data_IF_341617686389
#
_entry.id   IF_341617686389
#
_cell.length_a   1.000
_cell.length_b   1.000
_cell.length_c   1.000
_cell.angle_alpha   90.00
_cell.angle_beta   90.00
_cell.angle_gamma   90.00
#
_symmetry.space_group_name_H-M   'P 1'
#
loop_
_entity.id
_entity.type
_entity.pdbx_description
1 polymer ?
#
# COMPACT_ATOMS: atom_id res chain seq x y z
N UNK A 1 -13.81 17.69 9.76
CA UNK A 1 -13.57 19.05 9.27
C UNK A 1 -13.94 19.06 7.73
N UNK A 2 -14.34 20.13 6.90
CA UNK A 2 -14.85 19.87 5.31
C UNK A 2 -13.74 20.85 4.51
N UNK A 3 -13.01 20.17 3.96
CA UNK A 3 -11.53 20.21 3.21
C UNK A 3 -10.61 19.88 3.75
N UNK A 4 -9.54 20.18 2.64
CA UNK A 4 -8.39 19.60 3.31
C UNK A 4 -8.03 20.01 4.62
N UNK A 5 -6.85 19.46 5.29
CA UNK A 5 -5.32 19.62 6.33
C UNK A 5 -4.31 19.69 5.62
N UNK A 6 -4.36 20.89 4.87
CA UNK A 6 -2.45 21.19 4.57
C UNK A 6 -1.75 21.65 5.61
N UNK A 7 -0.73 20.85 6.03
CA UNK A 7 0.37 20.98 6.19
C UNK A 7 2.17 21.00 6.04
N UNK A 8 2.38 21.66 4.53
CA UNK A 8 3.33 21.88 4.05
C UNK A 8 4.48 23.14 4.66
N UNK A 9 5.52 22.52 5.14
CA UNK A 9 6.40 23.33 5.92
C UNK A 9 7.84 23.63 4.44
N UNK A 10 7.81 24.78 4.67
CA UNK A 10 8.79 25.59 3.44
C UNK A 10 10.17 25.93 3.97
N UNK A 11 11.05 26.44 3.24
CA UNK A 11 12.03 27.45 3.52
C UNK A 11 11.56 28.83 4.10
N UNK A 12 11.93 29.45 5.68
CA UNK A 12 12.84 28.91 6.03
C UNK A 12 12.54 28.12 7.13
N UNK A 13 11.90 27.27 7.47
CA UNK A 13 11.26 26.48 8.24
C UNK A 13 12.14 25.49 8.31
N UNK A 14 12.93 24.93 9.31
CA UNK A 14 13.97 23.99 9.55
C UNK A 14 13.26 22.68 11.00
N UNK A 15 12.43 23.33 12.10
CA UNK A 15 11.64 22.68 13.05
C UNK A 15 10.18 22.96 12.92
N UNK A 16 9.55 21.66 13.50
CA UNK A 16 8.45 22.32 13.98
C UNK A 16 8.07 21.20 14.60
N UNK A 17 6.74 20.81 15.57
CA UNK A 17 6.33 19.52 15.84
C UNK A 17 4.83 19.92 15.72
N UNK A 18 4.32 18.94 15.35
CA UNK A 18 2.57 19.04 14.92
C UNK A 18 1.87 17.76 15.98
N UNK A 19 0.67 18.43 16.23
CA UNK A 19 -0.16 17.69 16.97
C UNK A 19 -1.28 17.36 16.06
N UNK A 20 -1.69 16.04 16.51
CA UNK A 20 -2.70 16.20 15.78
C UNK A 20 -3.76 14.79 16.21
N UNK A 21 -5.13 15.54 16.73
CA UNK A 21 -5.68 14.93 18.00
C UNK A 21 -7.24 14.57 17.88
N UNK A 22 -7.98 13.83 17.26
CA UNK A 22 -9.21 13.51 17.23
C UNK A 22 -9.75 13.95 16.43
N UNK A 23 -9.40 14.22 15.13
CA UNK A 23 -9.45 14.89 13.82
C UNK A 23 -9.89 14.37 12.66
N UNK A 24 -11.28 14.38 12.24
CA UNK A 24 -12.34 13.79 11.10
C UNK A 24 -12.19 14.42 9.77
N UNK A 25 -11.64 14.52 8.68
CA UNK A 25 -11.84 14.60 7.28
C UNK A 25 -13.09 13.78 6.80
N UNK A 26 -14.31 14.94 6.92
CA UNK A 26 -15.11 14.21 6.46
C UNK A 26 -15.62 14.18 4.55
N UNK A 27 -14.19 14.99 3.93
CA UNK A 27 -14.91 15.07 2.72
C UNK A 27 -13.64 15.81 2.23
N UNK A 28 -12.78 15.89 0.88
CA UNK A 28 -11.86 16.81 0.47
C UNK A 28 -11.71 16.30 -1.13
N UNK A 29 -11.45 17.22 -1.52
CA UNK A 29 -10.79 17.03 -2.70
C UNK A 29 -8.98 17.33 -3.57
N UNK A 30 -8.70 16.87 -3.32
CA UNK A 30 -7.29 17.63 -3.57
C UNK A 30 -6.67 17.27 -4.75
N UNK A 31 -7.32 16.38 -5.72
CA UNK A 31 -6.26 16.46 -7.42
C UNK A 31 -5.65 17.70 -7.73
N UNK A 32 -6.10 19.07 -7.35
CA UNK A 32 -5.75 20.05 -8.29
C UNK A 32 -4.59 20.56 -7.61
N UNK A 33 -4.01 19.94 -6.30
CA UNK A 33 -2.66 20.66 -5.56
C UNK A 33 -1.04 20.11 -6.42
N UNK A 34 -0.36 20.76 -6.28
CA UNK A 34 0.64 20.72 -7.25
C UNK A 34 1.80 19.95 -6.32
N UNK A 35 1.99 19.74 -4.96
CA UNK A 35 2.81 19.36 -4.76
C UNK A 35 2.86 17.83 -4.18
N UNK A 36 3.61 17.11 -5.70
CA UNK A 36 3.17 15.78 -5.79
C UNK A 36 4.81 15.46 -5.81
N UNK A 37 4.94 14.63 -4.96
CA UNK A 37 6.02 13.43 -4.93
C UNK A 37 5.68 12.51 -6.04
N UNK A 38 7.08 12.59 -6.79
CA UNK A 38 7.16 12.22 -7.89
C UNK A 38 8.36 10.75 -7.82
N UNK A 39 7.89 9.40 -8.24
CA UNK A 39 8.90 8.34 -8.29
C UNK A 39 8.36 7.38 -9.25
N UNK A 40 9.26 6.33 -10.11
CA UNK A 40 8.64 5.51 -10.32
C UNK A 40 7.88 5.83 -11.41
N UNK A 41 8.45 6.68 -12.23
CA UNK A 41 7.56 7.71 -13.84
C UNK A 41 5.69 7.49 -13.21
N UNK A 42 5.65 7.90 -11.87
CA UNK A 42 4.42 8.34 -11.12
C UNK A 42 4.34 9.64 -9.99
N UNK A 43 3.57 10.25 -10.17
CA UNK A 43 3.00 11.50 -9.16
C UNK A 43 2.16 10.35 -8.63
N UNK A 44 2.07 11.23 -7.09
CA UNK A 44 1.21 10.90 -6.27
C UNK A 44 0.10 11.91 -5.73
N UNK A 45 -0.84 12.08 -5.91
CA UNK A 45 -1.51 12.90 -5.20
C UNK A 45 -1.59 12.82 -3.85
N UNK A 46 -2.18 14.51 -3.32
CA UNK A 46 -2.07 14.82 -1.90
C UNK A 46 -2.90 14.04 -1.32
N UNK A 47 -3.23 13.87 -0.24
CA UNK A 47 -3.70 13.36 1.26
C UNK A 47 -4.86 14.20 1.45
N UNK A 48 -5.93 13.81 1.85
CA UNK A 48 -6.72 14.69 2.84
C UNK A 48 -6.26 15.24 4.22
N UNK A 49 -5.22 14.43 4.42
CA UNK A 49 -4.70 15.00 5.79
C UNK A 49 -3.21 14.53 4.87
N UNK A 50 -2.49 16.19 5.05
CA UNK A 50 -1.00 16.15 4.23
C UNK A 50 -0.23 17.01 5.34
N UNK A 51 0.67 15.96 5.84
CA UNK A 51 2.12 16.27 6.80
C UNK A 51 3.55 16.25 5.49
N UNK A 52 3.74 17.48 4.91
CA UNK A 52 4.94 17.39 4.16
C UNK A 52 5.65 18.42 4.19
N UNK A 53 7.29 17.80 4.67
CA UNK A 53 8.40 18.99 4.97
C UNK A 53 8.91 19.10 3.70
N UNK A 54 8.25 19.95 2.83
CA UNK A 54 8.77 19.98 1.67
C UNK A 54 9.74 21.58 1.57
N UNK A 55 11.02 21.09 2.10
CA UNK A 55 11.85 22.07 2.71
C UNK A 55 13.16 20.91 2.21
N UNK A 56 14.55 21.33 1.13
CA UNK A 56 15.15 21.01 0.58
C UNK A 56 16.54 20.32 1.63
N UNK A 57 16.34 21.52 2.68
CA UNK A 57 17.15 21.21 3.46
C UNK A 57 17.56 20.06 4.32
N UNK A 58 18.35 19.33 4.35
CA UNK A 58 18.80 17.74 4.99
C UNK A 58 18.45 18.08 6.54
N UNK A 59 19.10 19.12 6.87
CA UNK A 59 18.66 19.50 8.55
C UNK A 59 17.56 20.47 9.28
N UNK A 60 16.65 20.04 8.14
CA UNK A 60 15.04 19.93 8.35
C UNK A 60 14.24 18.78 8.89
N UNK A 61 13.99 19.17 9.93
CA UNK A 61 13.30 18.20 10.95
C UNK A 61 11.62 18.71 11.01
N UNK A 62 10.35 17.82 10.84
CA UNK A 62 9.33 17.87 11.18
C UNK A 62 8.64 16.81 11.94
N UNK A 63 8.81 16.72 13.45
CA UNK A 63 7.82 15.41 13.94
C UNK A 63 6.63 15.76 14.28
N UNK A 64 5.88 14.55 14.61
CA UNK A 64 4.83 14.89 14.75
C UNK A 64 4.10 13.54 15.77
N UNK A 65 2.92 13.58 16.69
CA UNK A 65 1.88 12.77 17.27
C UNK A 65 0.87 12.88 16.83
N UNK A 66 0.34 11.59 16.31
CA UNK A 66 -1.05 11.89 15.15
C UNK A 66 -1.84 10.87 15.75
N UNK A 67 -3.09 10.91 16.34
CA UNK A 67 -4.03 10.12 17.22
C UNK A 67 -5.02 10.50 16.80
N UNK A 68 -5.69 9.08 16.69
CA UNK A 68 -7.30 9.19 16.13
C UNK A 68 -7.71 10.35 15.00
N UNK A 69 -7.01 9.88 13.67
CA UNK A 69 -7.00 10.74 12.53
C UNK A 69 -8.15 9.58 11.95
N UNK A 70 -8.60 9.95 11.08
CA UNK A 70 -10.00 9.40 10.19
C UNK A 70 -9.98 10.00 8.80
N UNK A 71 -10.61 9.73 8.31
CA UNK A 71 -10.68 9.89 6.67
C UNK A 71 -12.11 9.75 5.77
N UNK A 72 -12.71 10.27 5.40
CA UNK A 72 -14.16 9.53 4.98
C UNK A 72 -15.09 9.26 5.36
N UNK A 73 -16.17 8.63 4.98
CA UNK A 73 -16.86 7.44 5.49
C UNK A 73 -17.27 6.64 4.27
N UNK A 74 -17.99 5.70 4.64
CA UNK A 74 -18.40 4.57 3.87
C UNK A 74 -19.23 5.05 2.92
N UNK A 75 -19.42 4.55 1.29
CA UNK A 75 -20.12 5.76 0.66
C UNK A 75 -19.63 7.48 0.11
N UNK A 76 -18.74 8.03 1.15
CA UNK A 76 -18.72 9.15 0.82
C UNK A 76 -17.10 9.16 1.10
N UNK A 77 -15.75 8.85 -0.02
CA UNK A 77 -14.76 8.50 0.34
C UNK A 77 -14.06 10.41 -0.06
N UNK A 78 -12.72 10.46 0.56
CA UNK A 78 -12.34 11.87 0.57
C UNK A 78 -11.46 11.61 -1.34
N UNK A 79 -11.44 12.49 -2.07
CA UNK A 79 -11.20 12.63 -3.06
C UNK A 79 -9.59 12.94 -3.31
N UNK A 80 -9.03 12.25 -3.68
CA UNK A 80 -7.46 12.20 -3.62
C UNK A 80 -7.34 11.01 -2.79
N UNK A 81 -5.94 11.24 -1.95
CA UNK A 81 -5.61 10.28 -1.65
C UNK A 81 -5.69 10.77 0.52
N UNK A 82 -5.69 9.73 1.63
CA UNK A 82 -6.31 9.69 2.31
C UNK A 82 -5.66 10.70 3.50
N UNK A 83 -4.69 9.44 3.99
CA UNK A 83 -3.48 10.34 4.92
C UNK A 83 -2.10 10.14 3.99
N UNK A 84 -1.70 11.03 3.84
CA UNK A 84 -0.11 11.75 2.94
C UNK A 84 0.65 12.21 4.20
N UNK A 85 2.32 11.33 4.11
CA UNK A 85 3.26 11.86 5.06
C UNK A 85 4.19 12.00 4.23
N UNK A 86 4.84 13.19 4.02
CA UNK A 86 6.45 13.13 2.83
C UNK A 86 7.17 13.78 3.64
N UNK A 87 8.37 13.65 3.54
CA UNK A 87 9.72 14.50 3.35
C UNK A 87 10.00 15.05 2.19
N UNK A 88 10.87 15.74 1.78
CA UNK A 88 11.36 16.11 0.81
C UNK A 88 12.17 15.71 -0.52
N UNK A 89 12.53 14.36 -0.03
CA UNK A 89 13.41 13.50 -0.75
C UNK A 89 14.03 12.41 0.36
N UNK A 90 14.67 11.44 -0.20
CA UNK A 90 15.78 10.73 0.88
C UNK A 90 16.59 11.32 1.49
N UNK A 91 16.98 12.28 1.37
CA UNK A 91 18.10 12.81 1.56
C UNK A 91 17.91 15.02 2.26
N UNK A 92 16.64 14.93 1.99
CA UNK A 92 16.31 16.56 2.14
C UNK A 92 15.33 16.37 3.57
N UNK A 93 14.44 17.64 3.73
CA UNK A 93 13.48 17.54 4.97
C UNK A 93 12.76 16.19 5.30
N UNK A 94 12.61 15.97 6.77
CA UNK A 94 12.43 14.63 7.23
C UNK A 94 11.10 15.03 8.14
N UNK A 95 10.50 14.38 7.93
CA UNK A 95 9.35 13.79 8.63
C UNK A 95 9.73 12.64 9.65
N UNK A 96 8.90 12.67 11.02
CA UNK A 96 9.44 11.99 12.07
C UNK A 96 8.26 11.97 13.29
N UNK A 97 7.80 10.66 13.01
CA UNK A 97 6.55 10.52 14.09
C UNK A 97 6.60 8.92 14.49
N UNK A 98 7.05 9.33 16.30
CA UNK A 98 6.75 8.28 17.06
C UNK A 98 5.77 7.15 17.09
N UNK A 99 4.49 7.90 17.34
CA UNK A 99 2.81 7.27 16.82
C UNK A 99 2.17 8.02 16.23
N UNK A 100 1.16 6.98 15.12
CA UNK A 100 0.61 7.61 14.44
C UNK A 100 -0.88 6.81 14.89
N UNK A 101 -2.00 6.83 15.34
CA UNK A 101 -3.22 5.88 15.34
C UNK A 101 -4.41 6.74 14.13
N UNK A 102 -4.94 6.04 13.55
CA UNK A 102 -5.73 6.12 12.22
C UNK A 102 -7.30 5.09 12.65
N UNK A 103 -8.25 6.07 12.73
CA UNK A 103 -9.86 5.00 12.23
C UNK A 103 -10.24 4.91 11.07
N UNK A 104 -11.31 5.17 10.86
CA UNK A 104 -11.53 4.77 9.53
C UNK A 104 -11.35 5.77 8.38
N UNK A 105 -10.62 4.85 7.16
CA UNK A 105 -10.15 6.00 5.90
C UNK A 105 -10.45 5.27 4.74
N UNK A 106 -11.35 6.23 4.07
CA UNK A 106 -12.02 5.97 2.64
C UNK A 106 -11.60 7.18 1.65
N UNK A 107 -10.96 6.78 0.51
CA UNK A 107 -10.38 7.56 -0.45
C UNK A 107 -10.47 7.13 -1.42
N UNK A 108 -10.79 8.05 -3.16
CA UNK A 108 -10.88 7.66 -3.94
C UNK A 108 -9.84 8.68 -4.98
N UNK A 109 -8.51 8.18 -5.75
CA UNK A 109 -7.87 9.12 -6.34
C UNK A 109 -9.08 9.47 -7.86
N UNK A 110 -9.95 8.88 -8.26
CA UNK A 110 -11.08 9.52 -9.32
C UNK A 110 -10.05 9.61 -10.79
N UNK A 111 -9.38 8.95 -10.46
CA UNK A 111 -7.79 8.62 -11.45
C UNK A 111 -8.91 8.09 -13.08
N UNK A 112 -8.76 8.94 -14.36
CA UNK A 112 -9.55 8.31 -15.64
C UNK A 112 -8.85 6.73 -15.63
N UNK A 113 -9.12 5.82 -16.02
CA UNK A 113 -8.94 4.44 -16.81
C UNK A 113 -7.86 5.18 -17.87
N UNK A 114 -6.81 4.32 -17.83
CA UNK A 114 -5.39 4.39 -18.80
C UNK A 114 -4.78 5.71 -18.45
N UNK A 115 -5.29 6.13 -17.44
CA UNK A 115 -3.86 6.85 -16.79
C UNK A 115 -3.05 6.36 -15.95
N UNK A 116 -1.90 5.99 -16.31
CA UNK A 116 -0.70 5.29 -15.45
C UNK A 116 0.34 6.55 -14.91
N UNK A 117 0.29 7.65 -14.97
CA UNK A 117 0.97 8.47 -14.08
C UNK A 117 0.85 8.99 -13.07
N UNK A 118 -0.27 8.72 -12.64
CA UNK A 118 -0.78 8.88 -11.37
C UNK A 118 -1.18 8.25 -10.25
N UNK A 119 -0.99 7.85 -8.97
CA UNK A 119 -1.22 7.26 -7.95
C UNK A 119 -1.90 8.14 -6.94
N UNK A 120 -2.92 7.19 -6.20
CA UNK A 120 -3.46 7.78 -4.65
C UNK A 120 -3.66 6.63 -3.37
N UNK A 121 -3.58 6.82 -2.46
CA UNK A 121 -3.45 5.53 -1.61
C UNK A 121 -4.23 5.96 -0.41
N UNK A 122 -4.55 5.35 0.50
CA UNK A 122 -5.89 5.39 1.96
C UNK A 122 -4.51 5.90 2.66
N UNK A 123 -3.08 5.26 2.73
CA UNK A 123 -2.23 5.52 3.51
C UNK A 123 -0.97 5.67 2.87
N UNK A 124 -0.58 7.13 2.71
CA UNK A 124 0.81 7.08 1.98
C UNK A 124 1.95 7.36 2.86
N UNK A 125 3.01 6.56 3.35
CA UNK A 125 4.40 6.63 3.96
C UNK A 125 5.36 6.95 2.88
N UNK A 126 5.79 8.23 2.33
CA UNK A 126 6.19 8.67 1.08
C UNK A 126 7.95 8.65 1.74
N UNK A 127 8.64 8.92 0.82
CA UNK A 127 10.42 9.48 0.86
C UNK A 127 10.60 10.32 1.79
N UNK A 128 11.19 10.69 2.61
CA UNK A 128 12.28 10.85 3.96
C UNK A 128 11.12 11.13 4.98
N UNK A 129 9.88 10.36 4.61
CA UNK A 129 9.23 9.86 6.34
C UNK A 129 9.56 8.59 7.17
N UNK A 130 9.85 8.71 8.01
CA UNK A 130 10.00 7.59 9.15
C UNK A 130 8.84 8.13 10.41
N UNK A 131 8.16 6.43 10.62
CA UNK A 131 7.40 6.40 11.25
C UNK A 131 7.18 4.95 12.18
N UNK A 132 7.73 5.45 13.46
CA UNK A 132 8.27 3.73 14.69
C UNK A 132 6.79 3.46 14.61
N UNK A 133 5.42 3.58 15.12
CA UNK A 133 5.04 3.09 15.47
C UNK A 133 3.30 3.35 14.81
N UNK A 134 2.56 2.77 13.63
CA UNK A 134 1.79 3.34 12.71
C UNK A 134 0.54 1.92 13.26
N UNK A 135 -0.56 2.31 13.92
CA UNK A 135 -1.26 1.54 13.91
C UNK A 135 -3.30 2.25 13.34
N UNK A 136 -3.50 1.00 12.78
CA UNK A 136 -4.92 1.71 11.88
C UNK A 136 -5.97 0.69 12.93
N UNK A 137 -6.64 1.61 13.24
CA UNK A 137 -8.21 0.32 14.05
C UNK A 137 -8.86 1.13 13.13
N UNK A 138 -9.50 1.28 12.33
CA UNK A 138 -10.83 1.65 11.94
C UNK A 138 -10.56 1.06 10.45
N UNK A 139 -11.35 0.50 9.37
CA UNK A 139 -11.52 -0.19 7.77
C UNK A 139 -11.17 0.46 7.20
N UNK A 140 -10.07 0.37 6.01
CA UNK A 140 -9.15 1.23 5.35
C UNK A 140 -9.64 0.96 3.71
N UNK A 141 -10.33 1.76 2.90
CA UNK A 141 -11.09 1.13 1.80
C UNK A 141 -10.35 2.52 0.69
N UNK A 142 -10.04 1.90 -0.68
CA UNK A 142 -9.84 2.78 -1.90
C UNK A 142 -10.70 2.20 -2.85
N UNK A 143 -11.39 3.41 -3.96
CA UNK A 143 -12.44 3.03 -4.80
C UNK A 143 -12.14 3.30 -6.10
N UNK A 144 -10.53 4.17 -6.65
CA UNK A 144 -10.39 4.59 -8.09
C UNK A 144 -9.18 3.81 -8.79
N UNK A 145 -8.88 3.75 -9.49
CA UNK A 145 -7.70 3.37 -10.51
C UNK A 145 -6.56 3.73 -10.11
N UNK A 146 -5.57 3.05 -9.67
CA UNK A 146 -4.63 3.18 -9.51
C UNK A 146 -4.63 3.77 -7.62
N UNK A 147 -5.31 3.68 -7.16
CA UNK A 147 -5.65 3.58 -5.91
C UNK A 147 -4.96 2.43 -5.04
N UNK A 148 -3.73 3.08 -3.98
CA UNK A 148 -2.96 2.07 -3.31
C UNK A 148 -3.88 2.12 -1.58
N UNK A 149 -4.49 0.72 -1.20
CA UNK A 149 -4.38 1.11 0.26
C UNK A 149 -3.68 1.46 0.90
N UNK A 150 -2.55 0.73 1.10
CA UNK A 150 -1.37 0.82 1.91
C UNK A 150 -0.08 1.32 1.11
N UNK A 151 0.35 2.06 1.18
CA UNK A 151 1.54 2.57 0.41
C UNK A 151 2.72 2.87 1.01
N UNK A 152 4.13 2.00 1.22
CA UNK A 152 4.86 2.23 1.51
C UNK A 152 6.21 3.21 1.01
N UNK A 153 6.68 3.85 0.36
CA UNK A 153 8.11 4.49 -0.02
C UNK A 153 8.73 5.13 1.25
N UNK A 154 8.68 5.42 2.20
CA UNK A 154 9.73 5.69 3.43
C UNK A 154 9.78 4.30 4.37
N UNK A 155 10.38 5.09 5.91
CA UNK A 155 10.13 3.66 6.46
C UNK A 155 9.28 3.87 7.87
N UNK A 156 8.28 2.70 7.90
CA UNK A 156 7.81 1.88 8.97
C UNK A 156 8.60 1.18 10.22
N UNK A 157 8.75 1.21 11.43
CA UNK A 157 9.07 0.10 12.01
C UNK A 157 8.32 -0.35 12.23
N UNK A 158 6.98 -0.34 13.22
CA UNK A 158 5.71 -1.07 13.04
C UNK A 158 4.51 -0.58 12.10
N UNK A 159 4.13 -1.61 11.46
CA UNK A 159 2.37 -0.88 10.93
C UNK A 159 1.41 -2.31 11.17
N UNK A 160 0.41 -1.89 12.45
CA UNK A 160 -0.62 -3.16 12.57
C UNK A 160 -1.52 -2.63 12.19
N UNK A 161 -2.69 -3.06 11.40
CA UNK A 161 -3.92 -2.98 10.74
C UNK A 161 -4.93 -3.51 11.48
N UNK A 162 -5.87 -3.18 12.10
CA UNK A 162 -6.55 -3.51 12.97
C UNK A 162 -8.05 -4.40 12.30
N UNK A 163 -7.83 -3.87 11.63
CA UNK A 163 -9.82 -3.89 10.26
C UNK A 163 -8.80 -4.14 9.27
N UNK A 164 -10.14 -4.60 7.94
CA UNK A 164 -10.42 -4.47 7.02
C UNK A 164 -9.49 -3.50 5.94
N UNK A 165 -8.48 -3.98 5.37
CA UNK A 165 -7.95 -3.71 3.96
C UNK A 165 -8.44 -4.31 2.80
N UNK A 166 -9.23 -2.74 1.70
CA UNK A 166 -9.93 -3.05 0.73
C UNK A 166 -9.22 -2.25 -0.36
N UNK A 167 -9.68 -2.82 -1.55
CA UNK A 167 -9.33 -2.31 -2.69
C UNK A 167 -10.28 -2.33 -3.84
N UNK A 168 -10.82 -1.79 -4.39
CA UNK A 168 -11.82 -2.03 -5.22
C UNK A 168 -11.86 -1.30 -7.00
N UNK A 169 -10.69 -0.41 -6.88
CA UNK A 169 -10.30 0.10 -8.09
C UNK A 169 -9.30 -0.48 -8.94
N UNK A 170 -9.34 -0.50 -10.23
CA UNK A 170 -8.57 -1.52 -10.95
C UNK A 170 -7.31 -0.85 -11.03
N UNK A 171 -6.12 -1.83 -11.09
CA UNK A 171 -4.70 -2.34 -10.85
C UNK A 171 -4.69 -1.58 -9.20
N UNK A 172 -5.40 -1.32 -8.40
CA UNK A 172 -5.60 -0.94 -6.93
C UNK A 172 -4.51 -2.32 -6.23
N UNK A 173 -3.64 -1.62 -4.81
CA UNK A 173 -2.84 -2.31 -3.97
C UNK A 173 -3.52 -2.48 -2.47
N UNK A 174 -4.00 -3.20 -2.21
CA UNK A 174 -3.90 -3.57 -0.65
C UNK A 174 -2.94 -3.37 0.29
N UNK A 175 -1.27 -3.53 -0.17
CA UNK A 175 -0.22 -3.52 0.60
C UNK A 175 0.83 -3.49 -0.41
N UNK A 176 1.44 -1.98 -0.97
CA UNK A 176 2.78 -2.17 -1.44
C UNK A 176 3.87 -1.56 -1.02
N UNK A 177 5.15 -2.11 -1.23
CA UNK A 177 5.91 -1.37 -0.35
C UNK A 177 6.98 -1.24 -1.10
N UNK A 178 7.24 0.21 -1.26
CA UNK A 178 8.79 0.74 -2.32
C UNK A 178 10.07 0.60 -1.08
N UNK A 179 9.68 1.02 0.18
CA UNK A 179 10.32 1.78 1.27
C UNK A 179 11.23 0.57 2.12
N UNK A 180 10.97 0.65 3.45
CA UNK A 180 11.34 -0.10 4.79
C UNK A 180 10.66 -0.48 5.33
N UNK A 181 10.14 -1.43 5.52
CA UNK A 181 9.17 -1.70 6.80
C UNK A 181 9.34 -2.89 7.23
N UNK A 182 10.03 -2.80 8.81
CA UNK A 182 10.38 -3.97 9.53
C UNK A 182 9.47 -4.99 10.14
N UNK A 183 7.97 -4.44 10.83
CA UNK A 183 7.19 -5.35 11.11
C UNK A 183 5.57 -4.55 9.91
N UNK A 184 5.15 -5.61 9.60
CA UNK A 184 3.90 -4.86 8.74
C UNK A 184 2.94 -6.48 9.76
N UNK A 185 2.02 -5.88 10.10
CA UNK A 185 0.42 -6.92 10.93
C UNK A 185 -0.84 -6.75 10.07
N UNK A 186 -1.40 -7.28 9.14
CA UNK A 186 -2.66 -7.53 9.22
C UNK A 186 -3.80 -8.17 9.71
N UNK A 187 -4.58 -8.21 10.69
CA UNK A 187 -5.39 -8.71 11.77
C UNK A 187 -6.38 -9.22 11.04
N UNK A 188 -6.64 -8.58 9.88
CA UNK A 188 -7.89 -9.08 9.14
C UNK A 188 -7.13 -8.88 7.43
N UNK A 189 -8.07 -9.79 7.25
CA UNK A 189 -7.81 -9.45 5.38
C UNK A 189 -7.24 -8.81 4.69
N UNK A 190 -6.79 -9.18 3.42
CA UNK A 190 -6.58 -8.02 2.50
C UNK A 190 -6.97 -8.39 1.71
N UNK A 191 -8.28 -7.55 1.00
CA UNK A 191 -9.04 -7.63 -0.14
C UNK A 191 -9.32 -6.83 -1.43
N UNK A 192 -8.47 -7.54 -2.57
CA UNK A 192 -8.74 -6.85 -3.72
C UNK A 192 -9.85 -6.70 -4.76
N UNK A 193 -10.27 -6.19 -5.53
CA UNK A 193 -11.76 -6.74 -6.43
C UNK A 193 -11.34 -5.88 -7.65
N UNK A 194 -10.58 -5.05 -7.80
CA UNK A 194 -9.83 -4.96 -9.57
C UNK A 194 -9.12 -5.73 -10.44
N UNK A 195 -9.73 -5.35 -11.85
CA UNK A 195 -8.56 -5.93 -12.78
C UNK A 195 -7.33 -5.41 -12.32
N UNK A 196 -6.13 -6.66 -12.73
CA UNK A 196 -4.45 -6.70 -12.43
C UNK A 196 -4.38 -5.80 -11.22
N UNK A 197 -5.49 -6.13 -10.28
CA UNK A 197 -5.15 -5.50 -8.26
C UNK A 197 -4.31 -6.41 -7.36
N UNK A 198 -3.94 -5.81 -6.48
CA UNK A 198 -2.57 -6.86 -5.67
C UNK A 198 -3.14 -6.83 -4.51
N UNK A 199 -3.01 -7.96 -3.26
CA UNK A 199 -3.15 -7.77 -2.25
C UNK A 199 -1.76 -7.27 -1.76
N UNK A 200 -0.78 -7.71 -2.05
CA UNK A 200 0.24 -7.48 -1.64
C UNK A 200 1.47 -7.86 -2.61
N UNK A 201 2.25 -6.24 -2.31
CA UNK A 201 3.37 -6.19 -3.74
C UNK A 201 4.61 -5.68 -3.02
N UNK A 202 5.64 -6.30 -3.03
CA UNK A 202 6.94 -6.08 -2.80
C UNK A 202 7.54 -5.96 -3.81
N UNK A 203 7.90 -4.10 -4.00
CA UNK A 203 8.33 -3.88 -5.40
C UNK A 203 9.52 -3.11 -5.36
N UNK A 204 10.02 -2.75 -4.32
CA UNK A 204 11.57 -2.48 -3.98
C UNK A 204 11.82 -2.28 -2.39
N UNK A 205 12.76 -2.03 -1.67
CA UNK A 205 13.02 -1.81 -0.21
C UNK A 205 13.04 -3.11 -0.10
N UNK A 206 12.33 -3.33 0.94
CA UNK A 206 12.65 -4.38 2.24
C UNK A 206 11.21 -4.45 3.02
N UNK A 207 10.70 -6.03 3.18
CA UNK A 207 10.09 -6.14 4.34
C UNK A 207 10.58 -6.94 5.05
N UNK A 208 10.50 -6.75 6.50
CA UNK A 208 11.66 -7.78 6.94
C UNK A 208 10.37 -9.09 7.90
N UNK A 209 9.61 -8.70 8.33
CA UNK A 209 8.41 -9.46 8.86
C UNK A 209 7.03 -9.25 8.13
N UNK A 210 6.26 -9.80 7.60
CA UNK A 210 4.68 -9.59 7.47
C UNK A 210 3.94 -10.38 7.86
N UNK A 211 2.79 -10.38 8.61
CA UNK A 211 1.92 -11.04 9.06
C UNK A 211 0.79 -10.90 8.74
N UNK A 212 -0.15 -11.65 7.99
CA UNK A 212 -1.35 -11.26 6.96
C UNK A 212 -2.44 -12.68 7.62
N UNK A 213 -3.82 -12.44 8.66
CA UNK A 213 -4.77 -13.03 8.35
C UNK A 213 -5.27 -13.71 7.55
N UNK A 214 -4.87 -13.34 6.13
CA UNK A 214 -5.63 -13.63 4.97
C UNK A 214 -5.24 -12.86 3.68
N UNK A 215 -5.41 -13.46 2.22
CA UNK A 215 -5.26 -12.79 1.64
C UNK A 215 -6.52 -12.98 0.26
N UNK A 216 -6.85 -12.12 -0.29
CA UNK A 216 -7.96 -12.55 -1.25
C UNK A 216 -8.15 -11.43 -2.09
N UNK A 217 -7.94 -12.04 -3.41
CA UNK A 217 -8.12 -11.37 -4.38
C UNK A 217 -8.98 -11.87 -5.95
N UNK A 218 -9.79 -10.68 -6.28
CA UNK A 218 -10.58 -11.32 -7.40
C UNK A 218 -10.60 -10.24 -8.46
N UNK A 219 -10.78 -10.86 -9.45
CA UNK A 219 -10.80 -10.09 -11.50
C UNK A 219 -9.84 -10.89 -11.94
N UNK A 220 -9.47 -10.62 -13.75
CA UNK A 220 -8.88 -10.72 -14.38
C UNK A 220 -7.10 -10.09 -13.93
N UNK A 221 -5.91 -10.56 -14.01
CA UNK A 221 -4.73 -10.41 -13.64
C UNK A 221 -4.64 -10.15 -12.73
N UNK A 222 -5.61 -10.53 -11.32
CA UNK A 222 -5.59 -10.51 -10.06
C UNK A 222 -4.23 -11.08 -9.34
N UNK A 223 -3.60 -10.75 -8.20
CA UNK A 223 -2.20 -11.13 -7.72
C UNK A 223 -2.61 -11.33 -6.47
N UNK A 224 -2.04 -12.18 -5.68
CA UNK A 224 -2.53 -12.40 -4.02
C UNK A 224 -0.96 -11.75 -3.46
N UNK A 225 0.36 -12.31 -3.79
CA UNK A 225 1.27 -12.03 -3.50
C UNK A 225 2.26 -11.68 -4.48
N UNK A 226 3.01 -10.79 -4.58
CA UNK A 226 3.85 -10.22 -5.45
C UNK A 226 5.17 -9.95 -4.85
N UNK A 227 6.66 -10.56 -5.07
CA UNK A 227 7.59 -10.14 -4.75
C UNK A 227 8.56 -9.83 -5.77
N UNK A 228 8.72 -8.82 -5.53
CA UNK A 228 10.43 -8.63 -6.88
C UNK A 228 11.57 -7.86 -5.67
N UNK A 229 11.66 -7.65 -4.67
CA UNK A 229 12.63 -7.39 -3.73
C UNK A 229 12.79 -8.41 -2.71
N UNK A 230 13.92 -7.92 -2.02
CA UNK A 230 14.13 -8.86 -1.03
C UNK A 230 12.83 -8.50 -0.04
N UNK A 231 12.41 -9.41 0.85
CA UNK A 231 11.52 -10.21 1.81
C UNK A 231 12.28 -10.85 2.83
N UNK A 232 12.06 -10.92 4.25
CA UNK A 232 12.29 -11.68 5.45
C UNK A 232 11.29 -12.59 5.22
N UNK A 233 10.48 -12.44 6.11
CA UNK A 233 9.70 -13.70 6.59
C UNK A 233 7.97 -13.22 6.26
N UNK A 234 7.31 -13.86 5.71
CA UNK A 234 6.00 -14.24 5.29
C UNK A 234 5.21 -14.91 6.00
N UNK A 235 4.13 -14.57 6.91
CA UNK A 235 3.36 -15.56 7.86
C UNK A 235 2.01 -15.39 7.02
N UNK A 236 0.99 -16.10 6.68
CA UNK A 236 -0.22 -15.99 6.43
C UNK A 236 -0.97 -16.62 7.17
N UNK A 237 -1.61 -16.49 8.20
CA UNK A 237 -2.44 -17.23 9.06
C UNK A 237 -3.44 -18.29 8.42
N UNK A 238 -4.24 -17.49 7.13
CA UNK A 238 -5.42 -18.08 6.61
C UNK A 238 -5.07 -18.55 5.04
N UNK A 239 -6.34 -18.58 3.97
CA UNK A 239 -5.43 -18.94 2.49
C UNK A 239 -4.87 -18.12 1.92
N UNK A 240 -4.32 -18.11 0.83
CA UNK A 240 -3.51 -17.09 0.17
C UNK A 240 -4.71 -17.33 -1.52
N UNK A 241 -6.08 -16.87 -1.85
CA UNK A 241 -6.98 -16.94 -2.59
C UNK A 241 -6.49 -15.86 -3.51
N UNK A 242 -6.78 -16.38 -5.03
CA UNK A 242 -6.85 -15.13 -6.55
C UNK A 242 -8.05 -16.22 -7.15
N UNK A 243 -8.95 -14.99 -7.63
CA UNK A 243 -10.00 -15.29 -8.69
C UNK A 243 -9.78 -15.07 -10.05
N UNK A 244 -10.00 -15.43 -10.98
CA UNK A 244 -9.61 -14.50 -12.48
C UNK A 244 -8.45 -15.28 -13.26
N UNK A 245 -8.59 -14.22 -14.68
CA UNK A 245 -7.81 -15.03 -15.54
C UNK A 245 -7.28 -14.07 -16.32
N UNK A 246 -6.58 -13.89 -17.24
CA UNK A 246 -5.85 -12.54 -18.01
C UNK A 246 -6.30 -11.29 -17.87
N UNK A 247 -5.86 -10.09 -17.24
CA UNK A 247 -6.16 -8.96 -17.31
C UNK A 247 -4.82 -8.05 -17.00
N UNK A 248 -5.24 -6.31 -17.58
CA UNK A 248 -4.67 -5.56 -17.53
C UNK A 248 -4.51 -5.02 -16.10
N UNK A 249 -3.05 -4.90 -15.62
CA UNK A 249 -2.93 -4.02 -14.68
C UNK A 249 -1.12 -2.92 -15.22
N UNK A 250 -1.79 -2.20 -13.57
CA UNK A 250 -0.50 -1.14 -13.87
C UNK A 250 0.80 -1.52 -13.16
N UNK A 251 2.20 -1.80 -13.78
CA UNK A 251 3.52 -1.42 -13.15
C UNK A 251 4.59 -0.74 -13.91
N UNK A 252 4.96 -0.26 -12.44
CA UNK A 252 5.87 1.39 -12.72
C UNK A 252 5.25 1.79 -13.48
N UNK A 253 4.02 2.43 -13.61
CA UNK A 253 3.71 3.86 -14.81
C UNK A 253 3.69 3.33 -16.05
N UNK A 254 3.08 1.31 -16.39
CA UNK A 254 2.77 1.08 -17.97
C UNK A 254 2.01 0.13 -17.30
N UNK A 255 0.80 -0.10 -18.40
CA UNK A 255 -0.39 -0.99 -18.15
C UNK A 255 0.18 -2.04 -19.04
N UNK A 256 0.10 -3.33 -18.28
CA UNK A 256 0.90 -4.74 -19.02
C UNK A 256 -0.55 -6.08 -18.84
N UNK A 257 -0.75 -6.81 -19.94
CA UNK A 257 -1.57 -8.31 -19.76
C UNK A 257 -0.79 -8.46 -18.73
N UNK A 258 -1.54 -9.48 -17.88
CA UNK A 258 -0.41 -9.86 -16.54
C UNK A 258 -1.67 -11.66 -16.42
N UNK A 259 -1.73 -12.89 -16.54
CA UNK A 259 -2.37 -13.65 -15.75
C UNK A 259 -2.92 -13.70 -13.90
N UNK A 260 -4.12 -13.79 -14.00
CA UNK A 260 -4.15 -13.99 -12.35
C UNK A 260 -3.17 -15.27 -11.41
N UNK A 261 -2.26 -14.65 -10.32
CA UNK A 261 -1.78 -15.59 -9.85
C UNK A 261 -2.15 -15.86 -8.33
N UNK A 262 -1.83 -16.40 -7.10
CA UNK A 262 -1.74 -16.83 -5.87
C UNK A 262 -0.64 -15.99 -5.33
N UNK A 263 0.86 -16.33 -6.32
CA UNK A 263 1.85 -16.21 -5.25
C UNK A 263 3.03 -15.73 -6.71
N UNK A 264 3.19 -14.72 -6.77
CA UNK A 264 4.28 -14.72 -7.99
C UNK A 264 5.94 -14.13 -7.22
N UNK A 265 6.53 -14.99 -7.77
CA UNK A 265 8.04 -14.22 -7.37
C UNK A 265 8.33 -13.93 -8.89
N UNK A 266 9.48 -12.70 -8.93
CA UNK A 266 9.39 -11.94 -9.82
C UNK A 266 10.74 -11.77 -10.14
N UNK A 267 11.67 -11.52 -11.13
CA UNK A 267 13.14 -11.52 -11.57
C UNK A 267 13.84 -10.93 -10.25
N UNK A 268 14.56 -11.39 -9.54
CA UNK A 268 14.95 -10.63 -8.10
C UNK A 268 14.57 -10.45 -7.09
N UNK A 269 13.56 -11.41 -7.08
CA UNK A 269 12.33 -11.64 -6.00
C UNK A 269 13.23 -12.70 -5.22
N UNK A 270 13.48 -12.29 -3.95
CA UNK A 270 13.68 -13.32 -2.76
C UNK A 270 13.17 -13.55 -1.48
N UNK A 271 12.67 -14.42 -1.16
CA UNK A 271 11.86 -14.40 0.14
C UNK A 271 12.53 -15.43 1.01
N UNK A 272 13.02 -14.85 2.56
CA UNK A 272 13.75 -15.85 3.48
C UNK A 272 12.79 -17.17 3.37
N UNK A 273 11.30 -16.96 4.22
CA UNK A 273 10.74 -17.78 4.53
C UNK A 273 9.51 -17.37 4.32
N UNK A 274 8.17 -18.36 4.05
CA UNK A 274 7.23 -18.27 3.68
C UNK A 274 6.61 -19.16 4.79
N UNK A 275 5.80 -18.93 5.83
CA UNK A 275 4.57 -19.87 6.26
C UNK A 275 2.75 -19.36 6.08
N UNK A 276 2.18 -20.66 5.27
CA UNK A 276 1.03 -20.05 5.17
C UNK A 276 0.30 -21.84 5.53
N UNK A 277 -0.67 -21.05 6.88
CA UNK A 277 -1.58 -22.55 7.80
C UNK A 277 -2.66 -22.55 7.04
N UNK A 278 -3.40 -21.77 6.04
CA UNK A 278 -4.49 -22.58 5.49
C UNK A 278 -3.66 -22.78 3.81
N UNK A 279 -4.58 -22.76 2.79
CA UNK A 279 -4.45 -23.17 1.06
C UNK A 279 -3.76 -21.86 0.64
N UNK A 280 -3.37 -22.39 -0.58
CA UNK A 280 -2.55 -21.15 -1.79
C UNK A 280 -2.82 -21.64 -2.69
N UNK A 281 -4.39 -20.87 -3.37
CA UNK A 281 -5.40 -21.04 -4.13
C UNK A 281 -5.33 -19.95 -5.57
N UNK A 282 -5.78 -20.75 -6.81
CA UNK A 282 -5.82 -19.73 -7.99
C UNK A 282 -7.61 -20.40 -8.46
N UNK A 283 -8.53 -19.57 -9.15
CA UNK A 283 -9.42 -20.24 -9.73
C UNK A 283 -9.49 -19.32 -11.00
N UNK A 284 -9.44 -19.89 -12.13
CA UNK A 284 -9.99 -19.67 -13.35
C UNK A 284 -9.08 -20.57 -14.48
N UNK A 285 -9.72 -20.20 -15.76
CA UNK A 285 -9.37 -20.73 -17.01
C UNK A 285 -7.59 -20.51 -17.26
N UNK A 286 -6.51 -21.53 -17.08
CA UNK A 286 -5.42 -21.52 -17.29
C UNK A 286 -4.96 -21.09 -16.79
N UNK A 287 -4.87 -20.87 -15.32
CA UNK A 287 -3.97 -19.62 -14.34
C UNK A 287 -3.04 -20.82 -13.69
N UNK A 288 -2.02 -20.03 -13.34
CA UNK A 288 -1.51 -21.03 -12.63
C UNK A 288 -1.15 -20.26 -11.31
N UNK A 289 -0.85 -21.18 -9.85
CA UNK A 289 -1.10 -20.73 -8.56
C UNK A 289 0.28 -20.14 -8.21
N UNK A 290 1.43 -20.53 -8.42
CA UNK A 290 2.86 -20.40 -8.01
C UNK A 290 3.53 -20.25 -9.12
N UNK A 291 3.90 -18.84 -9.52
CA UNK A 291 5.13 -18.40 -10.37
C UNK A 291 6.06 -18.09 -10.16
N UNK A 292 7.09 -18.38 -10.39
CA UNK A 292 8.78 -17.67 -10.11
C UNK A 292 9.79 -17.90 -11.89
N UNK A 293 10.46 -16.45 -11.62
CA UNK A 293 10.95 -16.24 -12.85
C UNK A 293 12.24 -16.69 -12.09
N UNK A 294 12.92 -16.38 -13.52
CA UNK A 294 14.41 -16.43 -13.50
C UNK A 294 15.09 -15.32 -12.35
N UNK A 295 16.21 -16.61 -11.13
CA UNK A 295 16.55 -15.32 -10.65
C UNK A 295 15.91 -15.21 -9.31
N UNK A 296 14.21 -15.57 -9.24
CA UNK A 296 13.52 -15.94 -7.44
C UNK A 296 13.89 -16.88 -7.31
N UNK A 297 14.17 -16.82 -5.85
CA UNK A 297 14.02 -17.57 -4.68
C UNK A 297 13.39 -17.62 -3.29
N UNK A 298 12.80 -18.55 -3.23
CA UNK A 298 12.63 -18.85 -1.74
C UNK A 298 13.08 -19.75 -0.77
N UNK A 299 13.80 -19.33 -0.07
CA UNK A 299 14.71 -20.06 0.95
C UNK A 299 13.89 -21.63 1.77
N UNK A 300 13.07 -20.73 2.45
CA UNK A 300 11.93 -22.23 3.04
C UNK A 300 10.52 -21.46 2.88
N UNK A 301 10.32 -22.94 2.65
CA UNK A 301 8.36 -22.82 2.64
C UNK A 301 8.00 -23.60 3.24
N UNK A 302 6.72 -23.69 4.03
CA UNK A 302 5.71 -24.14 4.67
C UNK A 302 4.34 -23.77 4.62
N UNK A 303 3.72 -25.15 4.00
CA UNK A 303 2.32 -24.73 3.49
C UNK A 303 1.57 -25.92 4.49
N UNK A 304 0.69 -25.73 5.68
CA UNK A 304 -0.04 -27.01 6.03
C UNK A 304 -1.34 -26.89 5.25
N UNK A 305 -2.09 -26.70 4.58
CA UNK A 305 -3.13 -26.67 3.31
C UNK A 305 -2.47 -26.89 2.19
N UNK A 306 -3.78 -26.68 1.00
CA UNK A 306 -2.75 -27.34 -0.54
C UNK A 306 -2.43 -26.02 -0.64
N UNK A 307 -2.07 -26.66 -2.41
CA UNK A 307 -1.74 -25.46 -3.18
C UNK A 307 -2.24 -26.35 -4.52
N UNK A 308 -3.49 -25.35 -5.15
CA UNK A 308 -3.94 -25.71 -5.90
C UNK A 308 -4.41 -24.97 -6.93
N UNK A 309 -4.90 -25.17 -7.77
CA UNK A 309 -5.01 -24.61 -9.14
C UNK A 309 -6.61 -25.19 -9.94
N UNK A 310 -7.38 -24.56 -9.86
CA UNK A 310 -8.91 -24.47 -10.31
C UNK A 310 -9.35 -24.41 -11.18
N UNK A 311 -10.66 -24.74 -12.32
CA UNK A 311 -11.44 -24.54 -13.21
C UNK A 311 -10.06 -24.18 -13.96
N UNK A 312 -9.61 -25.15 -14.57
CA UNK A 312 -8.47 -25.38 -15.62
C UNK A 312 -8.78 -25.39 -16.97
N UNK A 313 -10.54 -25.34 -17.08
CA UNK A 313 -10.88 -26.28 -18.79
C UNK A 313 -10.13 -24.96 -20.15
#
# INVERSE_FOLDING_TARGET
VDGQISLIFRTPTLKAHVVTKNVHVASSDTRTYLEQPQKYEVNVLQGAYTLYNFNANKDSLITASIDNLSIGSEGHPAIGSGVFISGFNDQGGRVDIDQMTLGDVYSTGLIPQGVADFITGAVFVVYGAHISHLIQNGKTVTYGVNDMVLDAWGQVDEWVVNDDVISYGQSGVGFVNFGTVNHFKANKAISTYGTGARAYNQYDGTLKEGYFSGIQTFNNGAVGIQISKKVGKLVVDGDIVTQGGLGQSLVKGVNVDLPAYALSMKDGGQLESLTVTGNIISHGDKVTTVTMEDGALIHHIEVTGQIEANDQD
#
